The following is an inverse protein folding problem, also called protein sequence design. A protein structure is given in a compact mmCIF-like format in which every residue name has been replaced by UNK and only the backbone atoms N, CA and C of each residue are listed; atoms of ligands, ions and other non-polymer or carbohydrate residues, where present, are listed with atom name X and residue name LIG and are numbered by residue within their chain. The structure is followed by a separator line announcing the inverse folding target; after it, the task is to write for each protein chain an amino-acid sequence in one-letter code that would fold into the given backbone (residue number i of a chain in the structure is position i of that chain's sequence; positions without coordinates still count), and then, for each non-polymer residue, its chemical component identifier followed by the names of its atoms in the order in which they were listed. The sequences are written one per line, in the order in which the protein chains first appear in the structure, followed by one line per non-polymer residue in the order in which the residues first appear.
data_IF_215722708920
#
_entry.id   IF_215722708920
#
_cell.length_a   1.000
_cell.length_b   1.000
_cell.length_c   1.000
_cell.angle_alpha   90.00
_cell.angle_beta   90.00
_cell.angle_gamma   90.00
#
_symmetry.space_group_name_H-M   'P 1'
#
loop_
_entity.id
_entity.type
_entity.pdbx_description
1 polymer ?
#
# COMPACT_ATOMS: atom_id res chain seq x y z
N UNK A 1 -10.27 11.95 8.45
CA UNK A 1 -11.42 11.64 8.95
C UNK A 1 -12.57 10.63 8.41
N UNK A 2 -12.70 10.66 6.95
CA UNK A 2 -13.07 9.40 6.01
C UNK A 2 -12.17 8.57 5.95
N UNK A 3 -10.97 8.54 6.18
CA UNK A 3 -10.27 7.29 5.73
C UNK A 3 -10.43 6.74 7.17
N UNK A 4 -10.50 7.03 8.30
CA UNK A 4 -10.58 6.80 9.58
C UNK A 4 -12.06 5.81 9.86
N UNK A 5 -13.49 6.43 9.11
CA UNK A 5 -14.84 6.10 8.95
C UNK A 5 -14.42 4.64 8.22
N UNK A 6 -13.11 4.55 7.20
CA UNK A 6 -13.70 3.46 6.04
C UNK A 6 -14.60 4.26 4.78
N UNK A 7 -14.82 5.41 4.54
CA UNK A 7 -15.29 5.80 3.92
C UNK A 7 -14.40 6.01 2.42
N UNK A 8 -12.74 6.19 2.79
CA UNK A 8 -12.17 6.16 1.42
C UNK A 8 -11.07 4.98 1.78
N UNK A 9 -11.27 4.15 0.70
CA UNK A 9 -11.15 2.85 0.98
C UNK A 9 -9.61 2.52 0.55
N UNK A 10 -8.98 3.51 -0.66
CA UNK A 10 -7.73 3.34 -0.90
C UNK A 10 -6.59 4.62 -0.71
N UNK A 11 -5.37 4.80 -0.63
CA UNK A 11 -4.00 5.50 -0.48
C UNK A 11 -3.43 5.81 -1.60
N UNK A 12 -3.46 6.22 -2.53
CA UNK A 12 -2.03 6.42 -3.47
C UNK A 12 -1.32 7.36 -3.87
N UNK A 13 -0.59 7.37 -4.72
CA UNK A 13 0.95 8.52 -4.32
C UNK A 13 0.71 9.92 -5.15
N UNK A 14 -0.07 9.99 -6.32
CA UNK A 14 -0.05 10.35 -7.62
C UNK A 14 1.37 11.15 -7.73
N UNK A 15 2.29 9.87 -8.64
CA UNK A 15 3.39 10.59 -8.16
C UNK A 15 4.34 11.30 -9.29
N UNK A 16 4.82 12.59 -8.45
CA UNK A 16 5.41 13.58 -9.65
C UNK A 16 4.33 14.36 -10.24
N UNK A 17 3.12 14.14 -9.63
CA UNK A 17 2.22 14.59 -10.41
C UNK A 17 1.24 15.17 -9.07
N UNK A 18 1.51 15.87 -8.45
CA UNK A 18 0.63 16.48 -6.75
C UNK A 18 0.82 15.04 -5.73
N UNK A 19 1.77 14.01 -6.04
CA UNK A 19 2.07 13.51 -4.94
C UNK A 19 3.29 13.07 -4.93
N UNK A 20 3.74 11.90 -3.61
CA UNK A 20 5.03 11.45 -3.85
C UNK A 20 4.85 9.61 -3.45
N UNK A 21 5.59 9.22 -4.72
CA UNK A 21 5.56 7.84 -4.99
C UNK A 21 6.67 6.85 -3.50
N UNK A 22 7.23 7.60 -2.83
CA UNK A 22 8.04 6.83 -1.12
C UNK A 22 7.23 6.85 -0.66
N UNK A 23 6.09 7.57 -0.50
CA UNK A 23 4.96 8.02 0.62
C UNK A 23 3.58 6.85 0.84
N UNK A 24 3.43 6.62 0.10
CA UNK A 24 2.06 6.01 0.21
C UNK A 24 1.78 5.33 1.60
N UNK A 25 3.15 4.39 1.67
CA UNK A 25 2.76 3.72 3.21
C UNK A 25 3.01 4.24 4.69
N UNK A 26 3.93 5.61 4.43
CA UNK A 26 4.16 6.04 5.60
C UNK A 26 2.82 7.26 6.05
N UNK A 27 2.35 7.58 4.60
CA UNK A 27 0.85 8.87 4.98
C UNK A 27 0.25 8.14 5.08
N UNK A 28 -0.23 6.85 4.72
CA UNK A 28 -1.07 6.04 5.32
C UNK A 28 -1.25 5.65 7.01
N UNK A 29 0.12 5.58 7.40
CA UNK A 29 0.30 5.08 9.17
C UNK A 29 0.57 6.54 10.15
N UNK A 30 0.82 7.36 9.12
CA UNK A 30 0.90 8.97 10.06
C UNK A 30 -0.41 9.33 9.84
N UNK A 31 -1.37 9.25 8.89
CA UNK A 31 -3.20 9.56 8.86
C UNK A 31 -3.89 8.28 10.22
N UNK A 32 -3.16 6.89 10.50
CA UNK A 32 -4.03 6.04 11.51
C UNK A 32 -3.31 6.75 12.49
N UNK A 33 -2.11 7.36 13.23
CA UNK A 33 -1.92 7.56 13.92
C UNK A 33 -2.41 8.61 14.56
N UNK A 34 -2.58 10.07 13.92
CA UNK A 34 -3.15 11.39 13.79
C UNK A 34 -4.54 10.59 14.22
N UNK A 35 -5.46 9.76 13.58
CA UNK A 35 -6.30 9.78 14.07
C UNK A 35 -6.56 8.92 15.34
N UNK A 36 -5.84 8.05 15.50
CA UNK A 36 -5.86 7.93 16.94
C UNK A 36 -5.70 8.63 18.26
N UNK A 37 -4.35 9.80 17.62
CA UNK A 37 -4.73 10.65 18.92
C UNK A 37 -5.66 11.52 19.12
N UNK A 38 -6.42 12.10 17.55
CA UNK A 38 -7.72 13.04 17.81
C UNK A 38 -9.29 12.19 18.56
N UNK A 39 -9.42 11.12 17.67
CA UNK A 39 -10.79 10.05 17.55
C UNK A 39 -10.69 9.09 19.13
N UNK A 40 -9.24 8.75 19.05
CA UNK A 40 -8.95 7.49 20.53
C UNK A 40 -9.44 6.07 19.69
N UNK A 41 -9.80 5.01 20.14
CA UNK A 41 -9.84 3.94 20.06
C UNK A 41 -11.01 3.86 19.21
N UNK A 42 -10.94 3.01 18.07
CA UNK A 42 -12.23 2.69 17.02
C UNK A 42 -13.49 1.94 17.83
N UNK A 43 -14.70 2.58 17.30
CA UNK A 43 -15.38 1.38 18.00
C UNK A 43 -15.72 -0.24 17.50
N UNK A 44 -15.89 -0.97 18.23
CA UNK A 44 -15.69 -2.40 18.35
C UNK A 44 -14.09 -3.04 18.77
N UNK A 45 -13.50 -2.27 18.79
CA UNK A 45 -11.86 -2.98 19.23
C UNK A 45 -11.74 -3.80 20.47
N UNK A 46 -10.86 -4.73 20.69
CA UNK A 46 -11.12 -6.03 21.39
C UNK A 46 -9.55 -6.21 22.21
N UNK A 47 -9.42 -5.89 22.81
CA UNK A 47 -8.39 -5.90 23.84
C UNK A 47 -7.45 -4.72 23.91
N UNK A 48 -6.04 -4.71 24.62
CA UNK A 48 -5.38 -3.53 24.76
C UNK A 48 -4.64 -3.00 23.16
N UNK A 49 -5.28 -3.03 22.06
CA UNK A 49 -4.40 -2.86 20.92
C UNK A 49 -5.21 -1.73 19.77
N UNK A 50 -4.98 -1.40 18.52
CA UNK A 50 -5.33 -1.10 17.66
C UNK A 50 -5.17 -1.80 16.42
N UNK A 51 -5.58 -3.03 16.42
CA UNK A 51 -5.68 -3.87 15.17
C UNK A 51 -6.60 -3.73 14.34
N UNK A 52 -8.06 -3.12 14.77
CA UNK A 52 -9.03 -2.70 13.82
C UNK A 52 -8.44 -1.84 12.85
N UNK A 53 -7.98 -0.55 13.45
CA UNK A 53 -7.59 0.47 12.58
C UNK A 53 -6.30 0.28 11.75
N UNK A 54 -5.40 -0.83 12.55
CA UNK A 54 -4.14 -1.06 11.67
C UNK A 54 -4.56 -2.33 10.73
N UNK A 55 -5.92 -3.22 10.48
CA UNK A 55 -6.38 -3.70 9.50
C UNK A 55 -7.56 -2.96 8.60
N UNK A 56 -7.83 -1.70 9.03
CA UNK A 56 -8.47 -1.01 8.06
C UNK A 56 -7.62 -0.73 7.18
N UNK A 57 -6.46 0.51 7.85
CA UNK A 57 -5.19 1.18 7.04
C UNK A 57 -4.39 0.23 5.98
N UNK A 58 -3.78 -0.79 6.60
CA UNK A 58 -2.76 -1.52 5.71
C UNK A 58 -3.91 -1.62 4.74
N UNK A 59 -5.33 -2.38 4.28
CA UNK A 59 -5.86 -2.62 2.92
C UNK A 59 -6.12 -1.63 2.42
N UNK A 60 -5.62 -0.24 2.38
CA UNK A 60 -5.87 0.34 1.82
C UNK A 60 -4.51 0.90 0.72
N UNK A 61 -3.42 0.20 1.17
CA UNK A 61 -2.29 0.22 0.00
C UNK A 61 -2.26 -0.85 -0.26
N UNK A 62 -2.90 -2.32 0.09
CA UNK A 62 -2.59 -3.66 0.04
C UNK A 62 -3.61 -4.29 -1.03
N UNK A 63 -5.02 -5.06 -0.15
CA UNK A 63 -5.79 -5.35 -0.90
C UNK A 63 -7.28 -4.76 -1.37
N UNK A 64 -7.25 -3.54 -1.39
CA UNK A 64 -8.48 -2.62 -1.97
C UNK A 64 -8.06 -2.06 -3.31
N UNK A 65 -6.37 -1.80 -3.52
CA UNK A 65 -6.16 -1.05 -4.59
C UNK A 65 -5.76 -2.73 -5.57
N UNK A 66 -5.51 -3.48 -5.09
CA UNK A 66 -5.43 -5.12 -6.15
C UNK A 66 -7.17 -5.21 -6.23
N UNK A 67 -8.05 -4.95 -5.48
CA UNK A 67 -9.53 -5.59 -5.55
C UNK A 67 -10.16 -4.50 -6.37
N UNK A 68 -9.78 -3.24 -6.60
CA UNK A 68 -10.48 -2.41 -7.48
C UNK A 68 -9.86 -2.36 -8.85
N UNK A 69 -8.19 -2.71 -9.44
CA UNK A 69 -7.43 -2.88 -10.46
C UNK A 69 -7.83 -3.91 -11.16
N UNK A 70 -8.78 -5.27 -10.20
CA UNK A 70 -9.15 -6.89 -11.00
C UNK A 70 -7.66 -7.81 -10.75
N UNK A 71 -6.71 -7.00 -9.34
CA UNK A 71 -5.48 -7.84 -9.57
C UNK A 71 -5.47 -9.04 -8.22
N UNK A 72 -6.77 -8.67 -7.89
CA UNK A 72 -6.74 -9.54 -5.91
C UNK A 72 -6.67 -11.30 -6.18
N UNK A 73 -6.85 -11.60 -6.93
CA UNK A 73 -6.25 -13.48 -6.82
C UNK A 73 -4.96 -13.42 -6.80
N UNK A 74 -4.11 -11.89 -7.26
CA UNK A 74 -2.74 -12.38 -7.77
C UNK A 74 -1.95 -11.93 -6.45
N UNK A 75 -2.21 -10.64 -6.41
CA UNK A 75 -1.31 -10.10 -4.65
C UNK A 75 -2.41 -8.98 -4.30
N UNK A 76 -1.55 -8.60 -3.13
CA UNK A 76 -2.51 -7.45 -2.20
C UNK A 76 -2.67 -7.99 -1.11
N UNK A 77 -2.49 -8.86 -0.37
CA UNK A 77 -2.34 -9.33 0.53
C UNK A 77 -1.39 -11.18 1.06
N UNK A 78 -1.23 -11.10 2.28
CA UNK A 78 -0.47 -12.94 2.77
C UNK A 78 -1.68 -13.80 2.38
N UNK A 79 -2.23 -14.31 1.21
CA UNK A 79 -2.85 -15.58 1.21
C UNK A 79 -2.44 -16.71 0.49
N UNK A 80 -2.52 -17.90 0.99
CA UNK A 80 -2.35 -19.06 -0.29
C UNK A 80 -3.04 -19.05 -1.52
N UNK A 81 -1.83 -19.35 -2.49
CA UNK A 81 -1.77 -19.16 -3.91
C UNK A 81 -1.53 -18.18 -4.66
N UNK A 82 -1.14 -16.73 -3.54
CA UNK A 82 -1.10 -15.33 -4.07
C UNK A 82 0.55 -15.83 -4.42
N UNK A 83 1.05 -14.61 -5.36
CA UNK A 83 2.09 -14.38 -5.66
C UNK A 83 2.92 -13.93 -4.09
N UNK A 84 4.04 -14.55 -4.20
CA UNK A 84 5.18 -13.88 -3.05
C UNK A 84 5.99 -12.67 -3.03
N UNK A 85 4.83 -11.63 -3.14
CA UNK A 85 5.42 -10.24 -2.91
C UNK A 85 5.14 -9.58 -1.88
N UNK A 86 6.62 -9.56 -0.82
CA UNK A 86 6.53 -9.29 0.66
C UNK A 86 7.10 -8.46 0.73
N UNK A 87 6.95 -8.13 1.96
CA UNK A 87 7.71 -6.52 2.58
C UNK A 87 7.96 -7.26 4.13
N UNK A 88 9.45 -7.62 4.43
CA UNK A 88 9.55 -7.97 5.89
C UNK A 88 10.64 -6.45 6.44
N UNK A 89 9.91 -5.81 7.39
CA UNK A 89 9.82 -5.10 8.21
C UNK A 89 10.77 -5.10 9.74
N UNK A 90 11.89 -4.13 10.29
CA UNK A 90 12.08 -4.45 11.82
C UNK A 90 11.07 -3.60 12.41
N UNK A 91 10.12 -3.87 13.07
CA UNK A 91 9.13 -2.93 14.22
C UNK A 91 9.63 -1.50 14.20
N UNK A 92 11.24 -1.31 14.59
CA UNK A 92 11.41 0.01 15.03
C UNK A 92 11.39 1.16 13.79
N UNK A 93 10.97 0.73 12.21
CA UNK A 93 11.37 0.76 10.77
C UNK A 93 9.74 1.01 10.39
N UNK A 94 8.95 0.09 10.99
CA UNK A 94 7.81 -0.40 9.86
C UNK A 94 7.32 1.15 9.08
N UNK A 95 6.63 0.49 7.89
CA UNK A 95 6.04 1.81 7.40
C UNK A 95 6.95 3.05 7.16
N UNK A 96 8.45 3.00 7.38
CA UNK A 96 8.74 3.42 7.00
C UNK A 96 10.39 3.47 6.13
N UNK A 97 10.98 2.54 6.67
CA UNK A 97 11.80 1.95 5.42
C UNK A 97 12.49 0.15 6.03
N UNK A 98 11.47 -0.69 4.57
CA UNK A 98 11.75 -2.13 5.07
C UNK A 98 13.26 -2.36 4.92
N UNK A 99 13.32 -3.70 5.72
CA UNK A 99 14.49 -4.80 5.98
C UNK A 99 15.02 -5.40 4.45
N UNK A 100 13.71 -6.14 3.72
CA UNK A 100 13.37 -6.53 2.29
C UNK A 100 12.80 -6.41 1.87
N UNK A 101 12.80 -6.28 0.68
CA UNK A 101 11.29 -6.29 -0.48
C UNK A 101 11.72 -7.36 -1.24
N UNK A 102 10.47 -8.26 -1.34
CA UNK A 102 10.66 -9.46 -1.94
C UNK A 102 9.48 -9.74 -3.08
N UNK A 103 9.98 -9.73 -4.33
CA UNK A 103 8.72 -10.02 -5.52
C UNK A 103 9.13 -11.54 -5.92
N UNK A 104 7.96 -12.51 -6.11
CA UNK A 104 7.99 -14.01 -6.66
C UNK A 104 9.04 -14.63 -5.63
N UNK A 105 8.71 -14.19 -4.43
CA UNK A 105 9.50 -14.69 -3.80
C UNK A 105 11.16 -14.85 -3.56
N UNK A 106 11.51 -14.22 -4.49
CA UNK A 106 13.25 -13.77 -4.46
C UNK A 106 13.42 -12.43 -4.10
N UNK A 107 14.42 -11.83 -3.26
CA UNK A 107 14.56 -10.65 -2.89
C UNK A 107 15.18 -9.88 -4.04
N UNK A 108 14.76 -8.31 -4.09
CA UNK A 108 14.41 -7.21 -5.36
C UNK A 108 15.63 -6.48 -4.90
N UNK A 109 15.35 -6.03 -3.59
CA UNK A 109 16.08 -4.58 -2.93
C UNK A 109 16.10 -5.00 -1.20
N UNK A 110 17.55 -4.66 -0.75
CA UNK A 110 17.45 -4.78 0.67
C UNK A 110 18.60 -3.06 0.90
N UNK A 111 18.59 -3.08 2.33
CA UNK A 111 19.47 -2.06 2.22
C UNK A 111 20.77 -3.13 2.68
N UNK A 112 21.82 -2.66 2.43
CA UNK A 112 23.30 -3.32 2.25
C UNK A 112 24.23 -2.57 2.54
N UNK A 113 24.89 -2.97 3.28
CA UNK A 113 26.78 -2.18 3.78
C UNK A 113 27.07 -2.13 2.51
N UNK A 114 28.80 -1.98 2.92
CA UNK A 114 29.45 -2.47 2.06
C UNK A 114 30.56 -3.24 1.75
N UNK A 115 30.61 -3.43 0.42
CA UNK A 115 30.42 -5.13 -0.41
C UNK A 115 31.11 -5.47 0.13
N UNK A 116 32.38 -4.79 -0.09
CA UNK A 116 34.16 -5.39 0.66
C UNK A 116 33.92 -5.63 1.97
N UNK A 117 33.37 -5.17 2.93
CA UNK A 117 33.17 -5.57 4.79
C UNK A 117 33.37 -6.91 4.47
N UNK A 118 33.67 -7.41 5.68
CA UNK A 118 33.65 -8.62 5.97
C UNK A 118 32.34 -9.33 6.55
N UNK A 119 31.02 -8.59 6.38
CA UNK A 119 29.90 -8.57 6.37
C UNK A 119 28.58 -8.02 6.01
N UNK A 120 27.92 -8.10 5.39
CA UNK A 120 26.70 -7.30 4.92
C UNK A 120 26.41 -6.11 6.27
N UNK A 121 26.89 -6.03 7.31
CA UNK A 121 25.78 -4.70 8.42
C UNK A 121 26.60 -3.46 8.55
N UNK A 122 28.52 -3.49 8.06
CA UNK A 122 28.92 -2.34 8.36
C UNK A 122 28.93 -1.34 7.15
N UNK A 123 28.89 -0.23 7.49
CA UNK A 123 28.75 0.87 7.13
C UNK A 123 29.35 1.59 5.82
N UNK A 124 28.76 2.26 4.46
CA UNK A 124 28.00 2.67 4.70
C UNK A 124 26.43 1.62 4.23
N UNK A 125 25.25 1.87 5.07
CA UNK A 125 23.92 0.92 4.93
C UNK A 125 23.01 1.93 4.02
N UNK A 126 22.63 1.18 2.57
CA UNK A 126 21.81 2.56 2.34
C UNK A 126 21.16 1.30 1.11
N UNK A 127 20.08 1.57 0.69
CA UNK A 127 18.90 0.30 -0.30
C UNK A 127 20.22 -0.09 -1.57
N UNK A 128 19.89 -0.84 -1.97
CA UNK A 128 20.61 -1.63 -3.06
C UNK A 128 19.75 -2.40 -3.85
N UNK A 129 19.75 -2.42 -5.30
CA UNK A 129 19.07 -3.63 -5.95
C UNK A 129 19.57 -5.47 -5.57
N UNK A 130 18.94 -5.95 -5.37
CA UNK A 130 19.29 -7.55 -5.26
C UNK A 130 18.94 -8.24 -6.68
N UNK A 131 19.39 -9.89 -6.27
CA UNK A 131 19.39 -10.17 -7.32
C UNK A 131 18.14 -10.57 -8.19
N UNK A 132 16.96 -10.44 -7.34
CA UNK A 132 15.62 -10.76 -7.79
C UNK A 132 15.25 -9.07 -9.31
N UNK A 133 16.14 -8.20 -9.03
CA UNK A 133 16.32 -7.18 -10.02
C UNK A 133 17.18 -7.74 -11.41
N UNK A 134 17.84 -8.24 -11.62
CA UNK A 134 18.86 -8.22 -12.50
C UNK A 134 18.63 -9.71 -12.91
N UNK A 135 18.92 -9.51 -14.48
CA UNK A 135 18.96 -10.30 -15.45
C UNK A 135 17.38 -11.28 -15.77
N UNK A 136 17.86 -12.49 -16.08
CA UNK A 136 16.73 -14.00 -16.01
C UNK A 136 15.72 -13.72 -14.54
N UNK A 137 16.20 -13.47 -13.49
CA UNK A 137 15.41 -13.46 -12.64
C UNK A 137 14.25 -12.07 -11.96
N UNK A 138 14.90 -11.34 -12.65
CA UNK A 138 13.93 -9.98 -13.01
C UNK A 138 12.73 -10.28 -13.74
N UNK A 139 13.22 -11.03 -14.65
CA UNK A 139 11.72 -11.23 -15.47
C UNK A 139 10.95 -12.78 -14.72
N UNK A 140 11.61 -13.18 -14.08
CA UNK A 140 11.21 -14.91 -13.88
C UNK A 140 10.33 -14.48 -12.63
N UNK A 141 10.45 -13.70 -12.07
CA UNK A 141 10.12 -12.83 -10.59
C UNK A 141 8.91 -12.37 -10.26
N UNK A 142 8.47 -11.40 -11.40
CA UNK A 142 7.33 -10.34 -11.64
C UNK A 142 6.40 -10.54 -12.90
N UNK A 143 5.67 -10.29 -13.15
CA UNK A 143 4.47 -10.59 -14.26
C UNK A 143 4.22 -8.96 -14.79
N UNK A 144 3.88 -9.03 -15.59
CA UNK A 144 2.79 -7.66 -16.28
C UNK A 144 0.95 -8.03 -16.15
N UNK A 145 0.66 -6.62 -15.31
CA UNK A 145 -0.97 -7.44 -15.89
C UNK A 145 -1.22 -6.70 -16.76
N UNK A 146 -2.36 -7.28 -17.56
CA UNK A 146 -3.28 -6.71 -19.21
C UNK A 146 -4.69 -7.38 -18.78
N UNK A 147 -5.00 -6.28 -19.90
CA UNK A 147 -6.80 -7.19 -20.34
C UNK A 147 -6.17 -8.36 -20.89
N UNK A 148 -7.40 -9.08 -20.78
CA UNK A 148 -7.87 -10.62 -20.96
C UNK A 148 -7.51 -10.98 -22.33
N UNK A 149 -8.36 -9.57 -23.44
CA UNK A 149 -7.94 -9.45 -24.82
C UNK A 149 -6.67 -9.24 -25.05
N UNK A 150 -5.41 -9.01 -24.48
CA UNK A 150 -4.09 -8.25 -24.66
C UNK A 150 -3.75 -10.64 -24.96
N UNK A 151 -4.05 -10.96 -23.96
CA UNK A 151 -3.67 -12.21 -23.89
C UNK A 151 -4.08 -13.18 -24.73
N UNK A 152 -5.56 -13.09 -25.17
CA UNK A 152 -6.28 -13.94 -26.10
C UNK A 152 -5.74 -13.41 -28.05
N UNK A 153 -5.20 -12.35 -27.45
CA UNK A 153 -4.54 -12.04 -28.64
C UNK A 153 -2.72 -12.00 -29.08
N UNK A 154 -2.72 -12.95 -28.28
CA UNK A 154 -1.04 -13.54 -27.74
C UNK A 154 0.31 -12.07 -27.82
N UNK A 155 -0.52 -10.87 -27.15
CA UNK A 155 0.36 -9.94 -27.19
C UNK A 155 1.55 -10.19 -26.76
N UNK A 156 1.90 -11.61 -25.59
CA UNK A 156 3.40 -11.59 -25.18
C UNK A 156 4.26 -11.90 -26.24
N UNK A 157 3.96 -12.92 -27.32
CA UNK A 157 4.68 -13.18 -28.26
C UNK A 157 4.88 -12.61 -29.39
N UNK A 158 3.94 -11.08 -30.08
CA UNK A 158 4.28 -10.32 -30.70
C UNK A 158 5.02 -9.37 -29.92
N UNK A 159 5.02 -8.86 -28.98
CA UNK A 159 6.27 -8.23 -28.16
C UNK A 159 7.41 -9.00 -28.16
N UNK A 160 7.39 -9.88 -27.91
CA UNK A 160 8.48 -10.64 -27.72
C UNK A 160 9.21 -10.96 -26.52
N UNK A 161 8.25 -10.35 -25.29
CA UNK A 161 8.42 -10.26 -23.81
C UNK A 161 8.63 -11.37 -23.08
N UNK A 162 9.95 -11.22 -22.05
CA UNK A 162 10.16 -12.42 -21.50
C UNK A 162 9.17 -12.41 -20.18
N UNK A 163 8.80 -11.27 -19.60
CA UNK A 163 7.73 -11.16 -18.13
C UNK A 163 6.41 -12.31 -18.64
N UNK A 164 5.96 -13.05 -17.79
CA UNK A 164 4.86 -13.72 -18.06
C UNK A 164 3.60 -12.70 -18.02
N UNK A 165 2.54 -12.32 -19.25
CA UNK A 165 1.50 -11.38 -18.73
C UNK A 165 0.51 -12.35 -17.72
N UNK A 166 -0.52 -11.45 -16.83
CA UNK A 166 -1.44 -11.79 -16.29
C UNK A 166 -2.50 -11.11 -16.39
N UNK A 167 -3.91 -11.72 -17.27
CA UNK A 167 -5.24 -10.88 -16.99
C UNK A 167 -5.97 -10.00 -15.95
N UNK A 168 -6.21 -8.55 -16.14
CA UNK A 168 -7.44 -8.37 -14.83
C UNK A 168 -8.51 -8.97 -15.14
N UNK A 169 -8.86 -9.37 -13.49
CA UNK A 169 -10.29 -9.96 -13.51
C UNK A 169 -11.35 -8.78 -12.97
N UNK A 170 -12.54 -9.34 -13.14
CA UNK A 170 -13.65 -8.91 -12.12
C UNK A 170 -13.40 -7.43 -11.94
N UNK A 171 -13.00 -6.51 -12.68
CA UNK A 171 -13.37 -4.96 -12.31
C UNK A 171 -14.57 -4.12 -12.58
N UNK A 172 -15.78 -5.15 -12.93
CA UNK A 172 -17.30 -5.14 -13.61
C UNK A 172 -18.46 -5.78 -12.66
N UNK A 173 -17.92 -6.84 -12.47
CA UNK A 173 -18.70 -7.98 -12.18
C UNK A 173 -19.72 -7.91 -10.52
N UNK A 174 -19.93 -6.70 -10.75
CA UNK A 174 -20.59 -6.74 -9.72
C UNK A 174 -19.56 -5.99 -8.14
N UNK A 175 -18.31 -5.71 -8.23
CA UNK A 175 -17.66 -4.80 -7.51
C UNK A 175 -17.88 -3.36 -7.37
N UNK A 176 -18.22 -3.24 -5.56
CA UNK A 176 -18.65 -1.86 -5.41
C UNK A 176 -18.16 -1.44 -3.92
N UNK A 177 -18.16 -0.21 -3.57
CA UNK A 177 -17.92 -0.21 -2.08
C UNK A 177 -17.61 -0.79 -1.27
N UNK A 178 -18.28 -2.20 -1.21
CA UNK A 178 -19.06 -3.26 -0.55
C UNK A 178 -17.80 -4.24 -0.21
N UNK A 179 -17.12 -4.34 -1.63
CA UNK A 179 -16.10 -5.09 -1.72
C UNK A 179 -14.62 -4.71 -1.52
N UNK A 180 -14.87 -3.56 -0.60
CA UNK A 180 -13.54 -2.60 0.13
C UNK A 180 -13.05 -3.08 1.30
N UNK A 181 -12.26 -4.22 1.70
CA UNK A 181 -12.17 -4.62 2.81
C UNK A 181 -11.48 -3.86 3.94
N UNK A 182 -12.82 -3.81 5.02
CA UNK A 182 -12.56 -3.04 6.06
C UNK A 182 -12.89 -1.31 5.74
N UNK A 183 -12.93 -1.24 4.67
CA UNK A 183 -13.86 0.02 4.41
C UNK A 183 -14.52 0.43 2.88
N UNK A 184 -15.82 -0.07 3.37
CA UNK A 184 -16.86 -0.22 2.60
C UNK A 184 -17.99 0.93 3.42
N UNK A 185 -17.70 1.77 4.43
CA UNK A 185 -18.70 2.91 5.15
C UNK A 185 -19.29 3.81 3.75
N UNK A 186 -20.65 3.72 3.82
CA UNK A 186 -21.07 5.08 2.74
C UNK A 186 -22.21 5.75 3.81
N UNK A 187 -21.77 6.52 4.06
CA UNK A 187 -22.49 7.85 4.72
C UNK A 187 -23.10 8.30 3.73
N UNK A 188 -24.32 9.18 4.20
CA UNK A 188 -24.78 10.31 3.49
C UNK A 188 -23.84 11.67 3.46
N UNK A 189 -22.84 11.93 2.26
CA UNK A 189 -22.26 12.83 2.51
C UNK A 189 -22.50 14.26 2.19
N UNK A 190 -22.44 15.44 2.70
CA UNK A 190 -23.07 16.94 2.16
C UNK A 190 -21.59 17.94 2.55
N UNK A 191 -21.74 18.96 1.79
CA UNK A 191 -20.78 19.50 1.37
C UNK A 191 -21.17 20.98 1.08
N UNK A 192 -21.12 21.80 2.05
CA UNK A 192 -21.69 23.48 1.96
C UNK A 192 -20.71 24.07 0.74
N UNK A 193 -21.85 24.44 -0.31
CA UNK A 193 -21.06 25.04 -1.36
C UNK A 193 -20.32 26.38 -1.16
N UNK A 194 -20.37 27.06 -0.10
CA UNK A 194 -19.58 28.67 0.18
C UNK A 194 -18.51 28.21 1.33
N UNK A 195 -19.42 27.50 2.66
CA UNK A 195 -18.17 27.58 3.57
C UNK A 195 -17.29 26.23 3.38
N UNK A 196 -17.57 25.35 2.81
CA UNK A 196 -17.15 23.99 2.11
C UNK A 196 -16.97 23.25 3.75
N UNK A 197 -18.01 23.27 4.58
CA UNK A 197 -18.38 22.65 5.54
C UNK A 197 -18.28 20.97 5.08
N UNK A 198 -18.08 20.01 5.74
CA UNK A 198 -18.25 18.83 4.85
C UNK A 198 -18.73 18.17 6.45
N UNK A 199 -20.00 17.28 6.02
CA UNK A 199 -20.83 16.59 7.11
C UNK A 199 -21.09 15.22 6.72
N UNK A 200 -20.98 14.27 7.26
CA UNK A 200 -21.38 12.52 7.33
C UNK A 200 -22.45 12.39 8.21
N UNK A 201 -23.47 12.14 7.25
CA UNK A 201 -25.52 11.43 8.34
C UNK A 201 -25.13 12.63 9.24
N UNK A 202 -25.22 14.41 8.94
CA UNK A 202 -25.38 15.52 9.55
C UNK A 202 -24.54 15.51 10.48
N UNK A 203 -23.45 14.72 11.02
CA UNK A 203 -22.14 15.53 11.85
C UNK A 203 -20.95 16.07 11.07
N UNK A 204 -20.66 17.55 12.12
CA UNK A 204 -19.26 17.86 11.01
C UNK A 204 -18.10 17.27 11.05
N UNK A 205 -17.52 16.83 9.94
CA UNK A 205 -16.35 16.36 9.63
C UNK A 205 -15.24 17.45 9.60
N UNK A 206 -14.62 17.78 10.90
CA UNK A 206 -13.48 19.06 11.07
C UNK A 206 -12.25 17.84 12.30
N UNK A 207 -11.12 18.22 12.03
CA UNK A 207 -9.78 18.07 13.09
C UNK A 207 -9.04 19.08 12.84
N UNK A 208 -8.25 19.39 13.66
CA UNK A 208 -6.91 19.94 13.74
C UNK A 208 -5.92 19.74 13.08
N UNK A 209 -5.13 20.45 12.29
CA UNK A 209 -3.77 19.98 11.85
C UNK A 209 -2.89 19.52 12.55
N UNK A 210 -2.24 18.50 12.61
CA UNK A 210 -1.12 17.70 13.07
C UNK A 210 0.30 18.96 13.10
N UNK A 211 0.77 18.98 14.30
CA UNK A 211 2.00 19.65 14.30
C UNK A 211 3.66 19.15 14.04
N UNK A 212 3.63 17.89 14.76
CA UNK A 212 4.48 17.37 14.71
C UNK A 212 3.68 15.18 14.02
N UNK A 213 4.97 14.59 13.21
CA UNK A 213 3.81 13.49 12.79
C UNK A 213 5.07 12.43 13.19
N UNK A 214 4.86 11.29 13.95
CA UNK A 214 5.58 9.97 13.84
C UNK A 214 6.30 9.78 12.27
N UNK A 215 7.48 9.11 12.58
CA UNK A 215 7.66 8.52 11.04
C UNK A 215 7.84 9.49 10.19
N UNK A 216 9.08 11.37 10.41
CA UNK A 216 9.35 11.96 9.62
C UNK A 216 11.12 11.65 10.41
N UNK A 217 11.24 12.86 10.81
CA UNK A 217 12.47 13.44 11.43
C UNK A 217 13.42 12.89 11.92
N UNK A 218 13.07 11.77 13.16
CA UNK A 218 13.89 10.78 13.46
C UNK A 218 14.05 9.69 12.42
N UNK A 219 14.03 9.56 11.00
CA UNK A 219 14.09 8.57 10.45
C UNK A 219 15.31 9.15 8.70
N UNK A 220 14.93 10.34 8.61
CA UNK A 220 15.43 10.76 7.46
C UNK A 220 16.41 11.73 7.56
N UNK A 221 17.50 11.47 6.58
CA UNK A 221 18.74 12.13 6.50
C UNK A 221 18.40 13.95 6.32
N UNK A 222 16.78 14.02 5.66
CA UNK A 222 16.54 15.57 5.12
C UNK A 222 14.98 15.19 5.03
#
# INVERSE_FOLDING_TARGET
ILHDLGAFSIISSDSQAMGRVGEVIIRTWQTADKMKRQRGRLAGETGENDNLRVKRYIAKYTINPAIAHGLSREIGSIEVGKRADLVLWNPAFFGVKPEMVLIGGTIAAAPMGDPNASIPTPQPVHYRPMFGAFGKALTSSSVVFVSQAAMDHDLRARLGTAKQMVAVHNTRGGISKRSMIHNDAMPHIEVHPETYEVRADGELLTCEPATVLPMAQRYFLF
#
